data_IF_711159824440
#
_entry.id   IF_711159824440
#
_cell.length_a   1.000
_cell.length_b   1.000
_cell.length_c   1.000
_cell.angle_alpha   90.00
_cell.angle_beta   90.00
_cell.angle_gamma   90.00
#
_symmetry.space_group_name_H-M   'P 1'
#
loop_
_entity.id
_entity.type
_entity.pdbx_description
1 polymer ?
#
# COMPACT_ATOMS: atom_id res chain seq x y z
N UNK A 1 -15.35 -16.46 9.24
CA UNK A 1 -16.18 -15.35 9.48
C UNK A 1 -15.76 -13.50 9.03
N UNK A 2 -14.77 -13.12 9.58
CA UNK A 2 -14.61 -11.64 9.39
C UNK A 2 -14.00 -11.70 7.37
N UNK A 3 -13.10 -12.99 7.01
CA UNK A 3 -13.13 -12.30 5.71
C UNK A 3 -14.60 -12.30 4.64
N UNK A 4 -15.28 -12.95 4.74
CA UNK A 4 -16.80 -12.61 4.40
C UNK A 4 -17.37 -11.25 4.58
N UNK A 5 -17.10 -10.71 5.47
CA UNK A 5 -17.34 -9.59 6.10
C UNK A 5 -16.47 -8.42 5.25
N UNK A 6 -15.35 -8.91 5.66
CA UNK A 6 -14.31 -7.74 4.59
C UNK A 6 -14.48 -7.90 2.92
N UNK A 7 -14.50 -9.03 1.98
CA UNK A 7 -15.03 -9.24 1.19
C UNK A 7 -16.66 -8.06 0.91
N UNK A 8 -17.57 -8.70 2.04
CA UNK A 8 -19.30 -7.33 1.74
C UNK A 8 -18.55 -6.33 1.62
N UNK A 9 -17.72 -5.88 2.96
CA UNK A 9 -17.55 -4.41 3.11
C UNK A 9 -17.21 -3.42 2.09
N UNK A 10 -15.94 -4.43 1.07
CA UNK A 10 -14.82 -4.03 0.38
C UNK A 10 -16.01 -4.01 -1.12
N UNK A 11 -17.31 -4.37 -1.53
CA UNK A 11 -18.12 -4.20 -2.28
C UNK A 11 -18.50 -2.77 -2.80
N UNK A 12 -18.48 -2.16 -3.59
CA UNK A 12 -18.72 -1.11 -4.74
C UNK A 12 -17.44 0.33 -4.27
N UNK A 13 -16.36 -0.80 -3.25
CA UNK A 13 -15.43 0.68 -2.94
C UNK A 13 -14.04 0.34 -3.59
N UNK A 14 -12.64 1.27 -3.75
CA UNK A 14 -11.76 1.16 -4.43
C UNK A 14 -10.98 0.05 -3.00
N UNK A 15 -10.31 -1.11 -3.11
CA UNK A 15 -9.87 -1.86 -2.89
C UNK A 15 -8.05 -1.61 -3.02
N UNK A 16 -7.47 -1.28 -1.64
CA UNK A 16 -6.06 -0.97 -1.61
C UNK A 16 -5.62 -1.72 -0.70
N UNK A 17 -4.72 -2.98 -1.64
CA UNK A 17 -4.13 -4.15 -0.60
C UNK A 17 -2.77 -3.88 -0.34
N UNK A 18 -2.39 -3.92 0.81
CA UNK A 18 -0.83 -4.12 1.06
C UNK A 18 0.01 -5.31 1.99
N UNK A 19 -0.05 -5.69 0.78
CA UNK A 19 0.52 -6.94 0.83
C UNK A 19 2.07 -7.43 1.41
N UNK A 20 2.08 -7.85 2.59
CA UNK A 20 3.46 -7.44 3.76
C UNK A 20 3.93 -6.10 4.95
N UNK A 21 5.30 -6.10 4.68
CA UNK A 21 5.15 -5.01 5.26
C UNK A 21 5.50 -4.43 6.87
N UNK A 22 5.87 -3.86 7.37
CA UNK A 22 5.39 -3.32 8.57
C UNK A 22 4.22 -2.58 8.71
N UNK A 23 3.45 -2.85 10.24
CA UNK A 23 2.12 -2.10 10.52
C UNK A 23 1.98 -0.81 10.05
N UNK A 24 3.30 -0.06 10.47
CA UNK A 24 3.71 1.38 10.16
C UNK A 24 2.98 2.03 8.98
N UNK A 25 3.03 1.42 7.82
CA UNK A 25 2.44 1.55 6.55
C UNK A 25 1.26 1.58 6.46
N UNK A 26 0.23 1.02 7.29
CA UNK A 26 -1.28 1.23 7.29
C UNK A 26 -1.57 2.74 8.08
N UNK A 27 -0.63 2.80 9.23
CA UNK A 27 -0.40 4.01 9.77
C UNK A 27 -0.17 5.34 9.15
N UNK A 28 0.78 5.43 8.26
CA UNK A 28 0.89 6.20 7.60
C UNK A 28 -0.16 6.38 6.43
N UNK A 29 -0.45 5.78 5.71
CA UNK A 29 -1.47 5.33 4.90
C UNK A 29 -2.60 6.27 5.28
N UNK A 30 -2.99 5.66 6.46
CA UNK A 30 -4.40 5.97 7.20
C UNK A 30 -4.27 7.52 7.66
N UNK A 31 -3.25 7.82 8.15
CA UNK A 31 -3.14 9.60 8.69
C UNK A 31 -3.15 10.47 7.56
N UNK A 32 -2.20 10.31 6.57
CA UNK A 32 -2.17 11.41 5.64
C UNK A 32 -4.09 11.16 4.56
N UNK A 33 -4.43 9.70 4.73
CA UNK A 33 -5.43 9.49 3.91
C UNK A 33 -6.55 10.03 4.78
N UNK A 34 -6.74 10.13 5.92
CA UNK A 34 -7.74 11.24 7.08
C UNK A 34 -7.49 12.52 7.02
N UNK A 35 -5.98 13.03 6.28
CA UNK A 35 -6.38 14.22 6.48
C UNK A 35 -7.19 15.31 5.51
N UNK A 36 -7.00 14.23 4.13
CA UNK A 36 -7.50 15.16 3.05
C UNK A 36 -8.97 14.44 2.96
N UNK A 37 -9.46 13.00 3.23
CA UNK A 37 -10.20 11.94 2.71
C UNK A 37 -10.80 11.19 3.75
N UNK A 38 -11.44 12.12 5.01
CA UNK A 38 -11.80 11.50 6.41
C UNK A 38 -12.90 10.18 6.17
N UNK A 39 -12.42 9.10 6.87
CA UNK A 39 -13.70 7.88 7.08
C UNK A 39 -13.49 6.77 6.20
N UNK A 40 -11.93 7.02 5.97
CA UNK A 40 -11.94 5.18 5.04
C UNK A 40 -12.28 4.10 6.19
N UNK A 41 -11.94 3.03 5.47
CA UNK A 41 -12.08 1.75 6.17
C UNK A 41 -10.51 1.06 6.17
N UNK A 42 -9.90 0.76 7.23
CA UNK A 42 -8.69 0.55 7.33
C UNK A 42 -8.90 -1.31 7.85
N UNK A 43 -8.44 -1.89 7.58
CA UNK A 43 -8.30 -3.62 8.16
C UNK A 43 -6.67 -4.07 8.36
N UNK A 44 -6.61 -4.69 9.43
CA UNK A 44 -5.28 -4.77 9.80
C UNK A 44 -5.33 -6.45 10.88
N UNK A 45 -4.39 -7.00 10.70
CA UNK A 45 -4.40 -8.46 11.93
C UNK A 45 -5.01 -7.76 12.64
N UNK A 46 -4.67 -6.67 13.60
CA UNK A 46 -4.59 -5.94 14.79
C UNK A 46 -5.62 -5.15 14.89
N UNK A 47 -5.97 -4.81 14.21
CA UNK A 47 -6.99 -3.31 13.79
C UNK A 47 -8.58 -3.42 12.95
N UNK A 48 -9.15 -2.76 13.35
CA UNK A 48 -10.30 -2.96 12.17
C UNK A 48 -10.74 -1.62 12.29
N UNK A 49 -11.02 -0.18 11.73
CA UNK A 49 -12.06 0.96 11.42
C UNK A 49 -12.37 0.41 10.10
N UNK A 50 -13.99 0.55 10.78
CA UNK A 50 -15.14 0.91 9.33
C UNK A 50 -15.29 2.46 9.67
N UNK A 51 -15.67 2.96 8.39
CA UNK A 51 -15.58 4.19 7.21
C UNK A 51 -16.69 3.60 6.50
N UNK A 52 -17.08 5.30 5.94
CA UNK A 52 -18.16 4.92 4.68
C UNK A 52 -17.72 5.87 3.36
N UNK A 53 -16.17 5.81 3.52
CA UNK A 53 -15.58 6.04 2.69
C UNK A 53 -15.13 5.13 1.38
N UNK A 54 -14.63 6.25 0.50
CA UNK A 54 -14.47 5.21 -1.19
C UNK A 54 -13.30 4.03 -0.84
N UNK A 55 -12.18 4.52 0.07
CA UNK A 55 -11.49 3.34 0.00
C UNK A 55 -11.43 2.56 1.03
N UNK A 56 -11.40 1.48 0.60
CA UNK A 56 -11.32 -0.02 1.62
C UNK A 56 -9.35 -0.45 1.33
N UNK A 57 -9.08 -0.20 2.87
CA UNK A 57 -7.46 -0.35 3.11
C UNK A 57 -6.94 -1.33 4.18
N UNK A 58 -6.65 -2.77 3.24
CA UNK A 58 -6.08 -3.87 3.98
C UNK A 58 -4.81 -3.94 4.06
N UNK A 59 -4.70 -4.17 5.03
CA UNK A 59 -3.05 -5.05 5.15
C UNK A 59 -2.82 -6.24 5.82
N UNK A 60 -2.34 -7.03 4.52
CA UNK A 60 -2.38 -8.64 5.15
C UNK A 60 -0.94 -9.34 4.87
N UNK A 61 -0.65 -10.58 5.32
CA UNK A 61 0.86 -11.36 5.05
C UNK A 61 -0.08 -12.33 4.40
N UNK A 62 -1.29 -12.44 3.81
CA UNK A 62 -2.06 -13.82 3.47
C UNK A 62 -2.02 -13.46 2.30
N UNK A 63 -1.37 -14.20 0.76
CA UNK A 63 -1.44 -14.11 -0.36
C UNK A 63 -2.94 -14.62 -1.33
N UNK A 64 -3.44 -15.50 -0.28
CA UNK A 64 -5.07 -15.68 -0.71
C UNK A 64 -5.52 -14.99 -0.27
N UNK A 65 -6.14 -14.37 0.74
CA UNK A 65 -6.58 -12.88 1.31
C UNK A 65 -6.58 -12.03 0.12
N UNK A 66 -5.13 -11.11 0.25
CA UNK A 66 -4.90 -10.66 -1.11
C UNK A 66 -5.39 -10.77 -2.42
N UNK A 67 -5.53 -12.13 -2.77
CA UNK A 67 -6.21 -12.77 -4.21
C UNK A 67 -7.97 -12.19 -4.35
N UNK A 68 -8.69 -12.57 -3.16
CA UNK A 68 -9.96 -13.01 -2.68
C UNK A 68 -10.56 -11.33 -2.66
N UNK A 69 -9.88 -10.24 -2.38
CA UNK A 69 -9.88 -9.03 -2.54
C UNK A 69 -9.98 -8.59 -3.81
N UNK A 70 -9.54 -9.09 -4.95
CA UNK A 70 -9.53 -8.27 -5.75
C UNK A 70 -9.05 -6.84 -6.29
N UNK A 71 -7.74 -6.52 -5.55
CA UNK A 71 -7.39 -5.06 -5.15
C UNK A 71 -8.06 -4.36 -6.24
N UNK A 72 -7.92 -2.77 -6.56
CA UNK A 72 -7.68 -1.86 -7.54
C UNK A 72 -6.01 -1.20 -7.62
N UNK A 73 -5.30 -1.11 -6.12
CA UNK A 73 -4.22 -0.83 -6.25
C UNK A 73 -3.50 -1.96 -4.76
N UNK A 74 -2.80 -2.97 -5.57
CA UNK A 74 -1.97 -3.30 -4.51
C UNK A 74 -0.45 -2.70 -4.37
N UNK A 75 0.22 -2.64 -3.04
CA UNK A 75 1.68 -2.60 -2.66
C UNK A 75 2.12 -3.95 -2.10
N UNK A 76 3.25 -4.40 -2.97
CA UNK A 76 3.79 -5.50 -2.85
C UNK A 76 5.15 -5.38 -2.29
N UNK A 77 5.48 -5.85 -0.98
CA UNK A 77 6.65 -5.81 -0.49
C UNK A 77 6.72 -7.22 0.47
N UNK A 78 6.53 -8.09 0.54
CA UNK A 78 6.10 -9.56 0.88
C UNK A 78 6.86 -10.22 -0.29
N UNK A 79 8.06 -11.20 -0.27
CA UNK A 79 8.53 -11.36 -1.19
C UNK A 79 7.43 -13.21 -1.09
N UNK A 80 7.59 -13.68 -2.15
CA UNK A 80 6.88 -14.46 -2.84
C UNK A 80 7.02 -15.40 -4.00
N UNK A 81 6.76 -16.73 -3.81
CA UNK A 81 7.26 -17.49 -4.61
C UNK A 81 6.62 -17.00 -6.40
N UNK A 82 7.38 -16.95 -7.64
CA UNK A 82 6.63 -16.44 -8.70
C UNK A 82 5.22 -17.16 -9.26
N UNK A 83 5.09 -18.08 -8.55
CA UNK A 83 3.22 -18.74 -8.64
C UNK A 83 2.53 -17.85 -7.68
N UNK A 84 2.45 -17.16 -6.27
CA UNK A 84 2.39 -17.03 -5.71
C UNK A 84 1.58 -15.28 -6.08
N UNK A 85 3.00 -14.73 -6.79
CA UNK A 85 3.20 -13.39 -7.35
C UNK A 85 1.83 -13.47 -8.81
N UNK A 86 2.02 -14.59 -9.60
CA UNK A 86 0.96 -14.68 -10.09
C UNK A 86 -0.52 -14.66 -10.05
N UNK A 87 -0.36 -15.46 -9.33
CA UNK A 87 -1.81 -15.46 -8.66
C UNK A 87 -2.49 -14.36 -7.62
N UNK A 88 -1.76 -13.59 -7.45
CA UNK A 88 -2.42 -12.30 -6.56
C UNK A 88 -2.42 -11.29 -8.15
N UNK A 89 -1.27 -11.41 -9.08
CA UNK A 89 -1.57 -10.56 -9.84
C UNK A 89 -2.76 -10.42 -10.65
N UNK A 90 -3.03 -11.74 -10.92
CA UNK A 90 -4.10 -12.35 -11.81
C UNK A 90 -5.58 -11.34 -11.51
N UNK A 91 -5.60 -11.58 -10.05
CA UNK A 91 -6.49 -11.04 -9.38
C UNK A 91 -6.74 -9.15 -8.74
N UNK A 92 -6.13 -8.28 -9.45
CA UNK A 92 -5.63 -7.00 -9.83
C UNK A 92 -6.76 -6.99 -10.66
N UNK A 93 -7.73 -5.84 -10.26
CA UNK A 93 -8.20 -5.51 -11.92
C UNK A 93 -8.12 -4.60 -12.71
N UNK A 94 -8.55 -4.87 -13.80
CA UNK A 94 -8.22 -4.27 -14.89
C UNK A 94 -8.44 -2.89 -14.99
N UNK A 95 -7.13 -1.95 -15.84
CA UNK A 95 -6.85 -0.95 -15.15
C UNK A 95 -6.12 -0.38 -13.72
N UNK A 96 -5.68 -1.76 -12.79
CA UNK A 96 -5.51 -1.41 -11.26
C UNK A 96 -4.45 -0.90 -11.80
N UNK A 97 -3.38 -0.64 -10.26
CA UNK A 97 -2.03 -0.34 -10.01
C UNK A 97 -1.51 -1.32 -9.71
N UNK A 98 -0.44 -2.08 -9.11
CA UNK A 98 0.88 -2.53 -8.58
C UNK A 98 2.19 -1.45 -8.17
N UNK A 99 1.89 -0.97 -7.12
CA UNK A 99 3.35 -0.61 -6.75
C UNK A 99 4.10 -1.47 -5.71
N UNK A 100 5.30 -2.24 -6.45
CA UNK A 100 6.35 -2.57 -6.16
C UNK A 100 7.83 -2.71 -5.50
N UNK A 101 8.39 -3.49 -4.75
CA UNK A 101 9.42 -2.94 -4.27
C UNK A 101 10.51 -4.25 -5.85
N UNK A 102 11.21 -3.19 -6.05
CA UNK A 102 12.24 -3.20 -7.48
C UNK A 102 13.22 -4.83 -6.76
N UNK A 103 13.74 -4.51 -5.30
CA UNK A 103 14.41 -5.93 -5.19
C UNK A 103 13.54 -6.91 -4.71
N UNK A 104 12.24 -7.83 -5.49
CA UNK A 104 11.74 -8.68 -5.18
C UNK A 104 11.48 -9.28 -6.77
N UNK A 105 12.53 -9.88 -6.70
CA UNK A 105 13.27 -9.93 -8.47
C UNK A 105 11.55 -11.09 -9.12
N UNK A 106 11.06 -11.68 -8.60
CA UNK A 106 10.06 -13.03 -8.83
C UNK A 106 9.18 -12.11 -9.42
N UNK A 107 8.77 -10.81 -8.54
CA UNK A 107 7.43 -10.25 -9.09
C UNK A 107 8.11 -9.36 -10.25
N UNK A 108 9.44 -8.80 -10.49
CA UNK A 108 9.50 -8.36 -11.90
C UNK A 108 9.39 -9.55 -12.99
N UNK A 109 9.22 -10.59 -12.76
CA UNK A 109 9.38 -11.85 -13.66
C UNK A 109 7.64 -12.21 -13.74
N UNK A 110 7.03 -12.10 -12.55
CA UNK A 110 5.63 -12.16 -12.81
C UNK A 110 4.82 -11.62 -13.61
N UNK A 111 5.30 -9.65 -13.59
CA UNK A 111 5.13 -8.89 -14.07
C UNK A 111 5.08 -8.92 -15.41
N UNK A 112 6.45 -9.39 -15.99
CA UNK A 112 6.39 -9.65 -17.25
C UNK A 112 6.15 -10.78 -17.71
N UNK A 113 5.03 -12.00 -17.79
CA UNK A 113 4.56 -12.87 -18.00
C UNK A 113 2.87 -12.44 -17.72
N UNK A 114 2.24 -11.60 -17.28
CA UNK A 114 1.16 -10.91 -17.01
C UNK A 114 0.45 -10.97 -18.06
N UNK A 115 -0.74 -11.15 -18.89
CA UNK A 115 -2.11 -10.69 -19.63
C UNK A 115 -2.61 -9.82 -19.00
N UNK A 116 -2.94 -8.76 -17.70
CA UNK A 116 -4.00 -7.95 -17.05
C UNK A 116 -2.73 -6.64 -17.35
N UNK A 117 -3.96 -5.72 -18.33
CA UNK A 117 -3.61 -4.36 -17.93
C UNK A 117 -3.93 -3.57 -17.11
N UNK A 118 -2.92 -3.79 -15.97
CA UNK A 118 -2.97 -2.70 -14.96
C UNK A 118 -1.18 -1.92 -14.84
N UNK A 119 -1.37 -0.67 -14.31
CA UNK A 119 -0.06 0.26 -14.34
C UNK A 119 0.94 -0.74 -12.99
N UNK A 120 2.37 -0.80 -13.71
CA UNK A 120 3.56 -0.95 -12.67
C UNK A 120 4.33 0.15 -12.18
N UNK A 121 4.19 0.23 -10.70
CA UNK A 121 5.42 1.65 -10.15
C UNK A 121 6.41 0.81 -9.46
N UNK A 122 7.34 0.46 -9.88
CA UNK A 122 8.44 -0.14 -9.08
C UNK A 122 9.06 1.30 -8.13
N UNK A 123 9.64 0.40 -7.04
CA UNK A 123 10.19 1.84 -6.28
C UNK A 123 11.54 1.47 -5.92
N UNK A 124 12.35 2.15 -5.34
CA UNK A 124 13.48 1.78 -4.59
C UNK A 124 13.54 1.70 -3.06
N UNK A 125 14.01 0.81 -2.27
CA UNK A 125 14.21 1.06 -0.67
C UNK A 125 15.30 2.01 -0.56
N UNK A 126 14.75 2.70 0.41
CA UNK A 126 16.18 3.85 0.99
C UNK A 126 17.01 3.01 1.35
N UNK A 127 18.20 4.44 1.65
CA UNK A 127 19.24 3.16 2.07
C UNK A 127 19.01 4.19 3.83
N UNK A 128 19.01 3.42 4.65
CA UNK A 128 19.05 3.46 6.41
C UNK A 128 20.45 3.98 6.77
N UNK A 129 20.52 5.42 7.34
CA UNK A 129 19.79 5.68 8.26
C UNK A 129 19.37 7.21 7.33
N UNK A 130 18.16 7.56 7.57
CA UNK A 130 17.28 8.44 6.37
C UNK A 130 16.99 9.15 7.90
N UNK A 131 17.06 10.83 8.45
CA UNK A 131 16.31 11.60 9.17
C UNK A 131 15.89 12.63 8.54
N UNK A 132 16.06 12.58 7.15
CA UNK A 132 15.13 13.72 6.64
C UNK A 132 14.44 13.14 5.33
N UNK A 133 13.38 12.99 4.98
CA UNK A 133 13.10 12.94 3.55
C UNK A 133 12.90 14.00 2.76
N UNK A 134 13.09 13.65 1.16
CA UNK A 134 12.89 14.90 0.22
C UNK A 134 11.84 14.94 -0.42
N UNK A 135 11.11 15.94 0.04
CA UNK A 135 9.64 16.06 -0.58
C UNK A 135 9.18 17.06 -2.21
N UNK A 136 8.61 17.17 -2.69
CA UNK A 136 8.66 18.45 -3.65
C UNK A 136 8.38 19.81 -2.99
N UNK A 137 7.99 20.37 -1.40
CA UNK A 137 7.68 20.73 -1.04
C UNK A 137 9.43 21.12 -0.01
N UNK A 138 10.07 20.60 0.08
CA UNK A 138 11.36 20.40 1.11
C UNK A 138 12.12 19.22 1.67
N UNK A 139 12.69 19.70 2.25
CA UNK A 139 13.53 18.29 3.32
C UNK A 139 12.55 18.25 4.93
N UNK A 140 12.01 17.05 4.65
CA UNK A 140 11.05 16.94 5.88
C UNK A 140 11.80 15.58 7.01
N UNK A 141 11.41 15.96 8.17
CA UNK A 141 12.07 14.95 9.26
C UNK A 141 11.32 13.76 9.45
N UNK A 142 11.82 12.90 9.25
CA UNK A 142 11.23 11.63 9.83
C UNK A 142 11.39 11.63 11.19
N UNK A 143 10.19 11.26 11.97
CA UNK A 143 9.43 10.96 13.23
C UNK A 143 10.09 9.75 13.13
N UNK A 144 11.14 9.80 14.72
CA UNK A 144 11.40 8.08 14.80
C UNK A 144 10.60 7.05 14.78
N UNK A 145 9.46 7.36 15.36
CA UNK A 145 8.18 5.98 15.37
C UNK A 145 8.05 5.28 13.92
N UNK A 146 8.11 6.38 12.93
CA UNK A 146 8.17 5.89 11.47
C UNK A 146 9.88 4.87 10.48
N UNK A 147 10.60 4.79 12.25
CA UNK A 147 11.78 3.76 11.61
C UNK A 147 11.58 2.65 10.45
N UNK A 148 10.67 1.32 11.02
CA UNK A 148 10.52 0.52 10.41
C UNK A 148 10.20 1.03 8.94
N UNK A 149 9.17 1.99 8.30
CA UNK A 149 8.83 2.45 7.16
C UNK A 149 9.64 3.16 6.18
N UNK A 150 10.81 3.56 7.07
CA UNK A 150 11.88 4.58 6.50
C UNK A 150 12.63 4.06 4.91
N UNK A 151 12.71 2.31 5.10
CA UNK A 151 13.11 1.73 3.66
C UNK A 151 11.87 1.85 2.51
N UNK A 152 10.96 2.48 2.96
CA UNK A 152 9.45 1.91 2.07
C UNK A 152 9.05 3.16 1.90
N UNK A 153 9.09 4.23 2.12
CA UNK A 153 8.60 5.84 2.03
C UNK A 153 8.48 6.03 0.71
N UNK A 154 9.08 6.17 -0.57
CA UNK A 154 9.21 5.94 -1.98
C UNK A 154 7.56 5.28 -2.11
N UNK A 155 7.62 4.24 -2.16
CA UNK A 155 6.68 3.51 -2.38
C UNK A 155 5.21 3.99 -1.95
N UNK A 156 5.51 4.44 -0.72
CA UNK A 156 4.67 4.50 0.25
C UNK A 156 4.09 5.85 -0.35
N UNK A 157 5.13 7.04 -0.95
CA UNK A 157 4.50 8.29 -1.48
C UNK A 157 3.42 7.83 -2.90
N UNK A 158 4.14 6.95 -3.57
CA UNK A 158 3.60 6.74 -4.63
C UNK A 158 2.06 6.25 -4.95
N UNK A 159 2.28 5.75 -3.55
CA UNK A 159 1.09 4.75 -3.48
C UNK A 159 -0.33 5.97 -3.35
N UNK A 160 -0.03 6.73 -2.28
CA UNK A 160 -0.44 8.18 -1.77
C UNK A 160 -0.89 9.11 -2.75
N UNK A 161 -0.31 9.19 -3.87
CA UNK A 161 -0.10 9.84 -4.94
C UNK A 161 -0.87 9.85 -5.84
N UNK A 162 -1.48 7.56 -5.70
CA UNK A 162 -2.40 7.35 -6.93
C UNK A 162 -3.68 7.28 -6.15
N UNK A 163 -3.53 7.76 -4.90
CA UNK A 163 -4.77 7.88 -4.03
C UNK A 163 -5.29 9.20 -4.39
N UNK A 164 -4.22 10.11 -5.02
CA UNK A 164 -4.79 11.42 -5.06
C UNK A 164 -4.41 12.44 -3.74
N UNK A 165 -3.45 11.78 -2.88
CA UNK A 165 -3.27 12.45 -1.73
C UNK A 165 -1.99 13.20 -2.24
N UNK A 166 -2.11 14.62 -1.56
CA UNK A 166 -1.24 15.73 -2.06
C UNK A 166 0.27 15.60 -1.05
N UNK A 167 1.45 16.36 -1.99
CA UNK A 167 2.38 15.85 -0.72
C UNK A 167 2.71 16.00 0.14
N UNK A 168 2.12 17.63 0.60
CA UNK A 168 1.81 18.39 1.93
C UNK A 168 1.52 17.20 3.30
N UNK A 169 0.12 16.74 2.76
CA UNK A 169 -0.52 15.63 3.85
C UNK A 169 0.38 14.17 4.12
N UNK A 170 1.66 14.15 3.03
CA UNK A 170 2.42 13.02 3.14
C UNK A 170 3.78 13.70 4.30
N UNK A 171 3.91 15.14 3.85
CA UNK A 171 5.20 15.53 4.27
C UNK A 171 4.51 15.71 6.36
N UNK A 172 3.61 16.07 5.89
CA UNK A 172 2.99 16.56 7.63
C UNK A 172 2.77 15.16 8.26
N UNK A 173 2.71 14.38 7.83
CA UNK A 173 2.41 12.92 8.37
C UNK A 173 3.86 12.20 9.05
N UNK A 174 4.97 12.43 8.23
CA UNK A 174 6.54 12.68 8.51
C UNK A 174 6.80 12.76 9.43
N UNK A 175 6.44 14.00 9.71
CA UNK A 175 6.68 15.01 10.76
C UNK A 175 6.37 14.83 12.02
N UNK A 176 4.96 13.85 12.29
CA UNK A 176 4.01 13.89 12.87
C UNK A 176 5.14 13.19 14.49
N UNK A 177 4.73 13.87 15.48
CA UNK A 177 5.25 13.31 16.79
C UNK A 177 4.02 12.18 17.52
#
# INVERSE_FOLDING_TARGET
>A
MQQNELLTHGENRTRVVLLGGPQEITFLVKEALEMERPGQSYWTEKHTIRGEGEFLIVQTLDPVLAQSLRPNILFLLQPLSLEQFSAVLEQVTDGGIVVYDKDLNDVVLALGQGTNFYRHIPFDRMAEPVENYSTPIGMVPISESLAPVVPYLQGIEELLRHLGIQSEAFAEVLSMQ
#
